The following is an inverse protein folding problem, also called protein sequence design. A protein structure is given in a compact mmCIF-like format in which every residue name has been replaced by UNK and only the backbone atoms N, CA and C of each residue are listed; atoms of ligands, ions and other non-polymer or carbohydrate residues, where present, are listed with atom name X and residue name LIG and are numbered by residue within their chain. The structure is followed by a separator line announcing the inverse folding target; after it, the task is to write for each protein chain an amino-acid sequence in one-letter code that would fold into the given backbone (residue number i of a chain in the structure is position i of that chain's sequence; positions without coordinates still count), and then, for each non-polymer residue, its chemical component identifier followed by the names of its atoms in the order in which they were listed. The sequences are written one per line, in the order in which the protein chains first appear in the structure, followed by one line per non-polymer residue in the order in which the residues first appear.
data_IF_867354544127
#
_entry.id   IF_867354544127
#
_cell.length_a   1.000
_cell.length_b   1.000
_cell.length_c   1.000
_cell.angle_alpha   90.00
_cell.angle_beta   90.00
_cell.angle_gamma   90.00
#
_symmetry.space_group_name_H-M   'P 1'
#
loop_
_entity.id
_entity.type
_entity.pdbx_description
1 polymer ?
#
# COMPACT_ATOMS: atom_id res chain seq x y z
N UNK A 1 -24.74 -6.41 -10.99
CA UNK A 1 -25.25 -5.90 -9.76
C UNK A 1 -24.06 -6.07 -9.06
N UNK A 2 -22.67 -4.89 -8.70
CA UNK A 2 -22.04 -5.24 -7.91
C UNK A 2 -20.87 -6.02 -7.84
N UNK A 3 -19.83 -5.46 -8.51
CA UNK A 3 -18.20 -5.43 -8.21
C UNK A 3 -17.86 -3.66 -7.85
N UNK A 4 -18.84 -3.14 -6.97
CA UNK A 4 -18.02 -2.36 -5.83
C UNK A 4 -16.84 -2.69 -5.15
N UNK A 5 -15.79 -3.50 -6.23
CA UNK A 5 -14.45 -3.36 -5.47
C UNK A 5 -13.87 -1.92 -5.30
N UNK A 6 -13.97 -1.14 -4.67
CA UNK A 6 -13.51 0.04 -4.06
C UNK A 6 -12.11 0.39 -4.11
N UNK A 7 -11.93 0.85 -5.67
CA UNK A 7 -10.69 0.61 -6.43
C UNK A 7 -9.82 1.19 -5.61
N UNK A 8 -8.52 0.30 -4.86
CA UNK A 8 -7.42 1.01 -4.60
C UNK A 8 -6.14 1.02 -5.47
N UNK A 9 -6.71 1.47 -6.91
CA UNK A 9 -5.78 1.98 -8.09
C UNK A 9 -6.83 2.20 -8.98
N UNK A 10 -6.38 3.42 -9.59
CA UNK A 10 -7.05 4.20 -10.70
C UNK A 10 -7.47 3.50 -11.50
N UNK A 11 -8.53 3.07 -11.91
CA UNK A 11 -8.49 3.10 -13.65
C UNK A 11 -8.91 4.04 -14.56
N UNK A 12 -7.70 3.85 -15.57
CA UNK A 12 -7.48 4.43 -16.34
C UNK A 12 -8.63 4.91 -17.23
N UNK A 13 -9.51 3.61 -17.43
CA UNK A 13 -10.37 3.59 -18.58
C UNK A 13 -11.98 4.11 -17.80
N UNK A 14 -11.89 4.29 -16.69
CA UNK A 14 -13.02 4.64 -15.65
C UNK A 14 -13.08 6.13 -15.93
N UNK A 15 -11.60 6.10 -15.53
CA UNK A 15 -10.90 8.08 -15.63
C UNK A 15 -11.47 8.36 -17.11
N UNK A 16 -11.30 7.64 -17.77
CA UNK A 16 -11.77 8.26 -19.34
C UNK A 16 -12.84 8.00 -20.09
N UNK A 17 -13.73 7.47 -19.43
CA UNK A 17 -15.12 7.11 -19.83
C UNK A 17 -15.34 5.85 -20.74
N UNK A 18 -14.18 5.24 -20.52
CA UNK A 18 -14.35 4.29 -21.70
C UNK A 18 -14.41 2.67 -21.56
N UNK A 19 -14.65 1.79 -22.36
CA UNK A 19 -14.52 0.42 -22.05
C UNK A 19 -12.88 -0.42 -22.39
N UNK A 20 -12.15 -1.30 -21.00
CA UNK A 20 -11.26 -1.81 -21.90
C UNK A 20 -10.46 -1.96 -23.23
N UNK A 21 -11.51 -2.51 -23.90
CA UNK A 21 -11.96 -2.77 -25.22
C UNK A 21 -11.94 -1.39 -26.49
N UNK A 22 -11.48 -0.18 -26.04
CA UNK A 22 -11.45 1.29 -26.76
C UNK A 22 -10.35 1.03 -27.63
N UNK A 23 -10.08 1.37 -28.61
CA UNK A 23 -9.09 1.98 -29.47
C UNK A 23 -8.19 2.94 -29.56
N UNK A 24 -7.13 3.12 -30.28
CA UNK A 24 -5.86 4.48 -29.51
C UNK A 24 -7.23 5.84 -30.13
N UNK A 25 -7.55 5.55 -31.05
CA UNK A 25 -8.96 6.52 -31.73
C UNK A 25 -9.95 7.32 -30.58
N UNK A 26 -10.25 6.21 -29.63
CA UNK A 26 -11.06 6.29 -28.89
C UNK A 26 -11.04 6.94 -27.78
N UNK A 27 -9.56 6.57 -27.27
CA UNK A 27 -8.80 7.14 -26.32
C UNK A 27 -7.84 8.46 -26.35
N UNK A 28 -7.69 9.02 -27.42
CA UNK A 28 -7.16 9.83 -27.75
C UNK A 28 -8.56 10.73 -27.78
N UNK A 29 -9.51 10.95 -28.36
CA UNK A 29 -10.80 11.67 -28.67
C UNK A 29 -11.42 11.82 -27.11
N UNK A 30 -11.61 10.83 -26.21
CA UNK A 30 -12.01 11.16 -25.05
C UNK A 30 -10.58 12.15 -24.06
N UNK A 31 -10.01 11.63 -23.80
CA UNK A 31 -8.96 12.56 -23.26
C UNK A 31 -8.84 14.44 -23.92
N UNK A 32 -9.45 14.61 -25.29
CA UNK A 32 -8.96 15.91 -25.96
C UNK A 32 -10.58 16.59 -24.92
N UNK A 33 -11.31 15.92 -25.02
CA UNK A 33 -12.59 16.44 -24.67
C UNK A 33 -12.63 16.83 -22.83
N UNK A 34 -12.40 15.29 -22.52
CA UNK A 34 -12.24 16.01 -20.96
C UNK A 34 -10.95 16.59 -20.39
N UNK A 35 -10.02 16.61 -21.05
CA UNK A 35 -9.08 17.72 -20.85
C UNK A 35 -9.37 19.26 -21.32
N UNK A 36 -10.23 19.35 -21.99
CA UNK A 36 -10.62 21.05 -22.28
C UNK A 36 -11.84 21.15 -21.09
N UNK A 37 -12.59 20.45 -20.40
CA UNK A 37 -13.37 20.20 -19.45
C UNK A 37 -12.49 20.80 -18.14
N UNK A 38 -11.54 19.72 -17.81
CA UNK A 38 -10.85 19.80 -16.58
C UNK A 38 -9.65 20.93 -16.44
N UNK A 39 -9.72 21.72 -17.46
CA UNK A 39 -8.42 22.60 -17.75
C UNK A 39 -8.55 23.66 -16.14
N UNK A 40 -7.09 23.80 -15.60
CA UNK A 40 -6.95 24.61 -14.56
C UNK A 40 -7.62 26.18 -14.75
N UNK A 41 -7.40 26.22 -15.98
CA UNK A 41 -7.54 27.68 -16.56
C UNK A 41 -8.74 28.15 -16.67
N UNK A 42 -9.75 26.80 -16.90
CA UNK A 42 -11.33 26.62 -17.02
C UNK A 42 -11.82 26.89 -15.62
N UNK A 43 -11.20 27.43 -14.22
CA UNK A 43 -11.49 26.20 -13.14
C UNK A 43 -11.70 25.02 -13.02
N UNK A 44 -11.16 23.76 -13.79
CA UNK A 44 -11.00 22.99 -12.96
C UNK A 44 -10.10 22.63 -11.60
N UNK A 45 -10.28 21.53 -11.22
CA UNK A 45 -9.00 20.45 -10.49
C UNK A 45 -7.77 20.20 -11.11
N UNK A 46 -6.84 20.62 -10.61
CA UNK A 46 -4.94 20.32 -11.06
C UNK A 46 -5.24 18.78 -10.62
N UNK A 47 -5.61 18.29 -9.23
CA UNK A 47 -5.49 16.84 -8.96
C UNK A 47 -6.42 15.83 -10.51
N UNK A 48 -7.54 16.24 -10.51
CA UNK A 48 -7.88 15.46 -11.47
C UNK A 48 -7.56 15.56 -12.98
N UNK A 49 -6.90 16.19 -13.42
CA UNK A 49 -6.42 16.55 -14.51
C UNK A 49 -4.98 16.46 -14.54
N UNK A 50 -4.44 16.17 -12.88
CA UNK A 50 -3.17 15.26 -13.24
C UNK A 50 -3.40 13.92 -13.28
N UNK A 51 -4.70 13.46 -12.85
CA UNK A 51 -5.23 12.57 -12.93
C UNK A 51 -5.56 11.71 -14.81
N UNK A 52 -6.50 12.67 -15.12
CA UNK A 52 -6.58 12.42 -16.45
C UNK A 52 -5.47 12.27 -17.32
N UNK A 53 -4.18 13.05 -17.15
CA UNK A 53 -2.96 12.97 -17.99
C UNK A 53 -2.54 11.48 -17.63
N UNK A 54 -2.43 11.21 -16.69
CA UNK A 54 -2.03 9.65 -16.33
C UNK A 54 -2.22 8.73 -16.93
N UNK A 55 -3.53 8.21 -16.94
CA UNK A 55 -4.48 7.98 -16.93
C UNK A 55 -4.54 7.36 -18.81
N UNK A 56 -4.40 8.82 -19.72
CA UNK A 56 -4.40 8.78 -21.06
C UNK A 56 -2.84 8.29 -21.72
N UNK A 57 -1.70 8.81 -20.72
CA UNK A 57 -0.58 8.67 -20.75
C UNK A 57 -0.02 7.15 -20.89
N UNK A 58 -0.66 6.14 -20.12
CA UNK A 58 -0.78 4.46 -19.66
C UNK A 58 -1.80 4.44 -21.10
N UNK A 59 -2.47 4.62 -21.14
CA UNK A 59 -3.15 3.92 -22.04
C UNK A 59 -2.80 4.14 -23.77
N UNK A 60 -2.23 5.09 -24.29
CA UNK A 60 -1.71 5.83 -25.23
C UNK A 60 -0.49 4.65 -25.63
N UNK A 61 0.34 4.62 -24.30
CA UNK A 61 1.92 3.45 -24.73
C UNK A 61 1.11 2.19 -24.64
N UNK A 62 1.36 1.27 -25.40
CA UNK A 62 1.11 0.03 -25.90
C UNK A 62 1.41 -0.88 -25.04
N UNK A 63 2.66 -0.62 -24.36
CA UNK A 63 3.29 -1.68 -23.80
C UNK A 63 2.42 -1.71 -22.55
N UNK A 64 2.79 0.01 -21.55
CA UNK A 64 2.03 -0.13 -20.79
C UNK A 64 0.88 -0.57 -20.13
N UNK A 65 -0.22 -0.17 -21.32
CA UNK A 65 -1.47 -0.98 -21.56
C UNK A 65 -1.29 -2.06 -21.18
N UNK A 66 -1.01 -2.52 -21.70
CA UNK A 66 -0.42 -4.63 -21.87
C UNK A 66 0.39 -4.42 -20.47
N UNK A 67 0.55 -3.88 -19.28
CA UNK A 67 1.32 -4.51 -18.29
C UNK A 67 -0.05 -4.26 -17.24
N UNK A 68 -0.54 -2.91 -17.57
CA UNK A 68 -1.81 -2.95 -16.98
C UNK A 68 -3.06 -3.37 -17.08
N UNK A 69 -3.38 -3.87 -18.05
CA UNK A 69 -4.33 -5.35 -18.13
C UNK A 69 -4.10 -6.09 -17.61
N UNK A 70 -2.58 -7.14 -17.88
CA UNK A 70 -2.46 -7.84 -17.47
C UNK A 70 -2.19 -7.88 -15.63
N UNK A 71 -1.77 -7.09 -15.20
CA UNK A 71 -1.55 -6.88 -13.44
C UNK A 71 -2.60 -6.02 -13.02
N UNK A 72 -3.34 -4.91 -13.74
CA UNK A 72 -3.92 -4.16 -13.08
C UNK A 72 -3.34 -2.65 -12.13
N UNK A 73 -2.26 -2.83 -12.39
CA UNK A 73 -1.22 -1.80 -11.83
C UNK A 73 -0.09 -1.11 -12.68
N UNK A 74 -0.18 0.16 -12.44
CA UNK A 74 0.60 1.34 -13.03
C UNK A 74 1.35 2.04 -11.65
N UNK A 75 3.00 2.46 -11.88
CA UNK A 75 3.41 2.70 -10.83
C UNK A 75 3.02 4.83 -10.74
N UNK A 76 2.82 5.20 -12.01
CA UNK A 76 2.31 6.43 -12.54
C UNK A 76 0.70 6.69 -12.00
N UNK A 77 0.20 5.97 -12.04
CA UNK A 77 -1.51 5.85 -11.67
C UNK A 77 -1.66 5.52 -10.22
N UNK A 78 -0.86 5.26 -9.30
CA UNK A 78 -1.14 4.87 -8.02
C UNK A 78 -0.91 6.22 -6.90
N UNK A 79 -1.36 5.65 -6.13
CA UNK A 79 -1.83 6.71 -4.83
C UNK A 79 0.37 6.66 -4.60
N UNK A 80 0.84 7.32 -3.81
CA UNK A 80 1.70 7.16 -3.22
C UNK A 80 1.43 6.48 -1.75
N UNK A 81 0.60 6.04 -1.28
CA UNK A 81 0.05 5.63 0.13
C UNK A 81 -0.03 4.12 -0.40
N UNK A 82 -0.12 3.35 -2.17
CA UNK A 82 -0.47 2.72 -2.61
C UNK A 82 0.99 1.96 -2.72
N UNK A 83 1.27 2.71 -3.64
CA UNK A 83 3.17 2.45 -3.51
C UNK A 83 3.62 1.98 -2.49
N UNK A 84 3.46 2.73 -1.55
CA UNK A 84 4.26 2.18 -0.32
C UNK A 84 3.59 0.56 0.91
N UNK A 85 2.18 0.73 0.55
CA UNK A 85 1.96 -0.14 1.01
C UNK A 85 2.55 -1.87 -0.10
N UNK A 86 2.57 -1.47 -1.12
CA UNK A 86 2.77 -2.57 -2.39
C UNK A 86 4.65 -3.23 -1.72
N UNK A 87 4.95 -2.08 -1.50
CA UNK A 87 6.67 -2.00 -0.84
C UNK A 87 7.04 -2.81 0.25
N UNK A 88 5.86 -2.75 1.17
CA UNK A 88 5.50 -3.50 2.49
C UNK A 88 5.13 -4.83 2.13
N UNK A 89 4.38 -5.28 0.75
CA UNK A 89 4.32 -6.17 0.52
C UNK A 89 5.21 -7.37 -0.18
N UNK A 90 6.06 -6.47 -0.90
CA UNK A 90 7.07 -7.27 -1.19
C UNK A 90 7.93 -8.03 -0.69
N UNK A 91 8.60 -7.80 0.59
CA UNK A 91 9.32 -8.96 1.66
C UNK A 91 8.37 -10.04 1.85
N UNK A 92 7.28 -9.64 1.81
CA UNK A 92 6.09 -10.94 2.57
C UNK A 92 6.16 -11.57 1.16
N UNK A 93 6.16 -11.28 0.41
CA UNK A 93 5.59 -12.03 -1.31
C UNK A 93 6.53 -12.98 -1.52
N UNK A 94 8.32 -12.14 -1.08
CA UNK A 94 9.35 -12.65 -1.07
C UNK A 94 9.51 -14.39 -0.02
N UNK A 95 8.99 -14.14 1.03
CA UNK A 95 8.73 -14.80 2.07
C UNK A 95 8.16 -16.26 1.96
N UNK A 96 7.07 -15.69 1.31
CA UNK A 96 5.99 -16.91 0.46
C UNK A 96 6.44 -17.51 -0.56
N UNK A 97 7.53 -16.49 -1.38
CA UNK A 97 7.76 -17.56 -2.24
C UNK A 97 9.15 -18.67 -1.91
N UNK A 98 9.60 -18.03 -1.02
CA UNK A 98 11.03 -18.98 -0.53
C UNK A 98 10.84 -19.62 0.74
N UNK A 99 9.41 -20.04 0.83
CA UNK A 99 8.96 -21.29 1.65
C UNK A 99 9.07 -22.27 1.06
N UNK A 100 9.45 -23.45 1.95
CA UNK A 100 10.24 -24.36 1.58
C UNK A 100 8.78 -25.66 1.70
N UNK A 101 7.65 -25.01 2.22
CA UNK A 101 6.30 -26.12 2.62
C UNK A 101 5.35 -26.57 1.34
N UNK A 102 4.92 -27.45 1.19
CA UNK A 102 4.18 -27.89 0.38
C UNK A 102 2.99 -26.51 0.09
N UNK A 103 2.96 -26.09 -1.12
CA UNK A 103 1.55 -25.45 -1.79
C UNK A 103 0.41 -25.88 -1.56
N UNK A 104 -0.40 -25.67 -0.31
CA UNK A 104 -1.62 -25.98 0.02
C UNK A 104 -1.69 -26.52 1.46
N UNK A 105 -0.41 -26.91 2.20
CA UNK A 105 -0.36 -27.20 3.20
C UNK A 105 -0.60 -25.72 4.14
N UNK A 106 -0.34 -24.82 4.04
CA UNK A 106 -0.46 -23.51 4.90
C UNK A 106 -0.75 -22.40 4.12
N UNK A 107 -1.46 -21.35 4.48
CA UNK A 107 -2.18 -20.25 3.93
C UNK A 107 -0.99 -19.35 4.57
N UNK A 108 -0.39 -18.99 3.21
CA UNK A 108 0.62 -17.35 3.00
C UNK A 108 -0.18 -16.21 3.47
N UNK A 109 -1.55 -15.95 2.38
CA UNK A 109 -1.88 -14.94 2.64
C UNK A 109 -2.86 -14.78 4.50
N UNK A 110 -2.89 -15.13 5.06
CA UNK A 110 -3.23 -15.34 6.50
C UNK A 110 -2.33 -14.79 7.38
N UNK A 111 -1.00 -15.51 6.71
CA UNK A 111 0.26 -15.36 7.73
C UNK A 111 0.93 -14.23 7.53
N UNK A 112 0.93 -13.29 6.20
CA UNK A 112 1.13 -11.89 5.61
C UNK A 112 0.31 -10.99 6.65
N UNK A 113 -1.03 -11.04 6.64
CA UNK A 113 -2.03 -10.29 7.31
C UNK A 113 -1.51 -10.21 9.07
N UNK A 114 -1.43 -11.16 9.29
CA UNK A 114 -1.18 -11.87 10.88
C UNK A 114 0.43 -10.93 11.15
N UNK A 115 1.32 -10.79 10.21
CA UNK A 115 2.58 -10.04 10.50
C UNK A 115 2.16 -8.06 10.39
N UNK A 116 1.34 -8.66 9.15
CA UNK A 116 1.10 -6.80 9.42
C UNK A 116 0.33 -6.21 11.03
N UNK A 117 -0.60 -7.29 11.21
CA UNK A 117 -1.45 -7.14 12.73
C UNK A 117 -0.59 -6.55 13.44
N UNK A 118 0.34 -7.84 13.90
CA UNK A 118 1.66 -7.07 14.57
C UNK A 118 2.58 -6.17 14.89
N UNK A 119 2.94 -5.66 13.37
CA UNK A 119 3.58 -4.56 13.39
C UNK A 119 3.09 -3.00 13.77
N UNK A 120 1.18 -3.56 13.27
CA UNK A 120 0.17 -2.11 13.59
C UNK A 120 0.29 -2.11 14.57
N UNK A 121 0.31 -3.22 15.82
CA UNK A 121 0.05 -3.14 17.23
C UNK A 121 0.94 -2.54 17.73
N UNK A 122 2.17 -3.00 17.52
CA UNK A 122 3.85 -2.44 18.09
C UNK A 122 4.06 -1.41 18.23
N UNK A 123 3.54 -0.84 16.56
CA UNK A 123 3.86 0.63 16.34
C UNK A 123 2.56 1.53 17.02
N UNK A 124 1.70 1.02 17.50
CA UNK A 124 0.25 1.66 18.25
C UNK A 124 1.07 1.49 20.13
N UNK A 125 1.84 0.49 20.02
CA UNK A 125 2.38 0.65 21.44
C UNK A 125 3.32 1.75 21.63
N UNK A 126 4.50 1.74 20.71
CA UNK A 126 5.42 2.81 20.52
C UNK A 126 4.43 4.29 20.49
N UNK A 127 3.86 4.80 19.50
CA UNK A 127 2.98 5.78 19.78
C UNK A 127 2.67 5.94 21.56
N UNK A 128 1.81 5.08 22.03
CA UNK A 128 1.71 5.05 23.54
C UNK A 128 2.72 5.51 24.32
N UNK A 129 3.85 5.21 24.49
CA UNK A 129 4.99 5.33 24.93
C UNK A 129 5.48 6.97 24.94
N UNK A 130 5.73 7.23 23.73
CA UNK A 130 6.13 8.35 23.15
C UNK A 130 5.11 9.69 23.80
N UNK A 131 3.95 9.44 23.97
CA UNK A 131 3.06 10.26 24.39
C UNK A 131 2.94 10.35 25.69
N UNK A 132 2.89 9.47 26.48
CA UNK A 132 3.75 8.99 28.22
C UNK A 132 4.93 10.15 27.99
N UNK A 133 6.03 9.77 27.36
CA UNK A 133 7.56 10.32 27.38
C UNK A 133 7.11 11.85 27.03
N UNK A 134 6.37 12.71 26.67
CA UNK A 134 5.90 14.26 26.06
C UNK A 134 5.36 14.92 26.65
N UNK A 135 4.09 13.92 27.93
CA UNK A 135 3.45 14.46 28.86
C UNK A 135 4.48 14.50 30.06
N UNK A 136 5.36 13.43 30.36
CA UNK A 136 6.28 14.07 31.55
C UNK A 136 7.10 15.20 31.29
N UNK A 137 7.59 15.36 29.81
CA UNK A 137 8.59 16.33 29.46
C UNK A 137 7.70 17.29 29.51
N UNK A 138 6.29 18.00 29.48
CA UNK A 138 5.15 18.64 29.69
C UNK A 138 5.14 19.43 30.60
N UNK A 139 4.86 18.31 31.67
CA UNK A 139 5.28 18.67 33.30
C UNK A 139 6.17 18.58 33.89
N UNK A 140 7.48 18.65 33.05
CA UNK A 140 8.63 19.49 33.43
C UNK A 140 8.73 20.93 32.80
N UNK A 141 8.41 21.01 32.05
CA UNK A 141 8.54 22.23 31.54
C UNK A 141 7.64 23.25 32.36
N UNK A 142 6.29 23.15 32.53
CA UNK A 142 4.91 23.30 33.23
C UNK A 142 5.38 24.15 34.67
N UNK A 143 6.30 23.01 35.31
CA UNK A 143 7.25 23.75 36.72
C UNK A 143 8.44 24.51 36.51
N UNK A 144 8.86 24.43 35.08
CA UNK A 144 10.24 25.36 34.89
C UNK A 144 9.71 26.54 35.24
N UNK A 145 9.84 27.51 36.65
CA UNK A 145 9.66 28.18 36.65
C UNK A 145 11.23 29.18 36.64
N UNK A 146 11.21 30.24 35.62
CA UNK A 146 12.67 31.06 35.65
C UNK A 146 12.28 32.28 36.88
N UNK A 147 13.81 32.89 37.57
CA UNK A 147 13.49 33.85 38.84
C UNK A 147 13.34 35.21 37.60
N UNK A 148 12.67 35.97 38.00
CA UNK A 148 12.13 37.31 37.70
C UNK A 148 13.78 38.44 36.88
N UNK A 149 14.76 37.62 37.82
CA UNK A 149 15.56 38.92 38.12
C UNK A 149 16.91 38.03 37.29
N UNK A 150 16.60 37.67 36.50
CA UNK A 150 17.38 37.30 35.21
C UNK A 150 16.85 37.41 33.99
N UNK A 151 16.53 38.54 33.96
CA UNK A 151 16.34 39.69 32.26
C UNK A 151 17.01 39.70 31.94
N UNK A 152 17.24 38.96 30.56
CA UNK A 152 18.28 39.04 30.05
C UNK A 152 19.19 38.12 29.40
N UNK A 153 18.93 36.49 30.26
CA UNK A 153 19.71 35.50 29.43
C UNK A 153 18.68 34.26 28.68
N UNK A 154 18.67 33.82 27.82
CA UNK A 154 18.44 33.10 26.87
C UNK A 154 17.54 31.60 27.47
N UNK A 155 16.37 31.52 27.67
CA UNK A 155 15.62 30.47 28.42
C UNK A 155 16.36 28.85 27.80
N UNK A 156 17.33 28.71 27.72
CA UNK A 156 18.36 27.22 27.44
C UNK A 156 17.71 25.95 28.09
N UNK A 157 17.09 25.86 29.27
CA UNK A 157 16.38 24.51 29.39
C UNK A 157 14.68 24.73 28.83
N UNK A 158 14.29 25.67 29.09
CA UNK A 158 12.77 26.28 28.35
C UNK A 158 12.51 25.54 26.82
N UNK A 159 13.53 25.76 25.88
CA UNK A 159 14.11 25.75 25.23
C UNK A 159 14.44 24.34 24.32
N UNK A 160 15.09 23.70 24.87
CA UNK A 160 15.63 22.24 24.72
C UNK A 160 14.07 21.56 25.78
N UNK A 161 13.47 21.27 26.37
CA UNK A 161 12.33 21.10 26.37
C UNK A 161 10.77 21.13 25.73
N UNK A 162 11.11 22.23 24.90
CA UNK A 162 10.05 22.69 23.90
C UNK A 162 10.76 21.68 22.58
N UNK A 163 11.90 21.79 22.34
CA UNK A 163 12.41 21.21 21.16
C UNK A 163 12.42 19.77 21.39
N UNK A 164 12.21 19.00 22.40
CA UNK A 164 12.30 17.68 22.79
C UNK A 164 10.71 17.36 22.71
N UNK A 165 9.98 18.16 22.86
CA UNK A 165 8.16 18.08 23.03
C UNK A 165 8.01 18.09 21.86
N UNK A 166 8.45 18.75 20.62
CA UNK A 166 8.89 18.71 19.02
C UNK A 166 9.03 17.77 18.61
N UNK A 167 10.19 17.27 18.87
CA UNK A 167 10.88 15.86 18.19
C UNK A 167 10.00 14.94 18.42
N UNK A 168 9.33 14.60 19.81
CA UNK A 168 8.77 13.32 20.50
C UNK A 168 7.49 13.29 19.20
N UNK A 169 6.55 14.44 19.30
CA UNK A 169 5.49 14.44 18.25
C UNK A 169 5.96 14.66 16.83
N UNK A 170 6.94 14.74 16.53
CA UNK A 170 7.36 14.14 15.24
C UNK A 170 7.15 12.90 14.25
N UNK A 171 8.10 12.45 15.83
CA UNK A 171 8.09 10.86 15.54
C UNK A 171 6.87 10.27 16.25
N UNK A 172 5.62 10.72 16.85
CA UNK A 172 4.56 9.92 17.10
C UNK A 172 4.21 10.18 15.33
N UNK A 173 4.56 11.21 14.89
CA UNK A 173 3.21 11.39 13.42
C UNK A 173 4.10 10.60 12.40
N UNK A 174 5.37 10.45 12.98
CA UNK A 174 6.14 9.58 11.78
C UNK A 174 5.51 8.01 12.16
N UNK A 175 5.28 7.73 13.12
CA UNK A 175 4.63 6.09 13.91
C UNK A 175 3.29 6.38 13.07
N UNK A 176 2.14 7.41 13.04
CA UNK A 176 0.89 7.12 12.60
C UNK A 176 0.81 7.15 11.16
N UNK A 177 1.78 7.53 10.33
CA UNK A 177 1.89 7.64 9.34
C UNK A 177 2.49 5.75 8.22
N UNK A 178 3.43 5.39 9.36
CA UNK A 178 4.13 3.95 9.53
C UNK A 178 2.69 3.18 9.46
N UNK A 179 1.68 3.77 10.37
CA UNK A 179 0.39 2.13 10.16
C UNK A 179 -0.68 2.64 9.38
N UNK A 180 -0.78 3.73 9.20
CA UNK A 180 -1.57 3.70 7.67
C UNK A 180 -0.85 3.21 6.56
N UNK A 181 0.24 3.36 6.03
CA UNK A 181 1.13 2.48 5.19
C UNK A 181 0.83 0.84 5.60
N UNK A 182 0.82 0.32 6.40
CA UNK A 182 0.80 -0.84 7.19
C UNK A 182 -0.93 -1.19 7.01
N UNK A 183 -1.48 -0.58 7.74
CA UNK A 183 -3.11 -0.91 6.73
C UNK A 183 -3.35 -0.52 5.59
N UNK A 184 -2.66 0.13 4.67
CA UNK A 184 -3.18 0.36 3.23
C UNK A 184 -2.39 -1.05 2.38
N UNK A 185 -1.20 -1.99 2.73
CA UNK A 185 -0.87 -3.41 3.00
C UNK A 185 -1.76 -4.50 3.08
N UNK A 186 -2.17 -4.03 4.58
CA UNK A 186 -3.26 -4.90 4.65
C UNK A 186 -4.40 -4.88 3.95
N UNK A 187 -4.88 -4.07 3.63
CA UNK A 187 -6.27 -3.80 2.69
C UNK A 187 -6.02 -4.49 1.61
N UNK A 188 -5.07 -4.43 0.88
CA UNK A 188 -4.69 -5.12 -0.45
C UNK A 188 -4.88 -6.57 -0.59
N UNK A 189 -4.69 -7.34 0.78
CA UNK A 189 -5.12 -8.47 1.20
C UNK A 189 -6.40 -9.38 1.65
N UNK A 190 -7.15 -8.20 1.54
CA UNK A 190 -8.58 -8.70 1.95
C UNK A 190 -9.41 -9.66 1.02
N UNK A 191 -9.16 -9.28 0.00
CA UNK A 191 -9.63 -10.21 -1.15
C UNK A 191 -9.22 -10.99 -1.34
N UNK A 192 -7.85 -11.73 -1.08
CA UNK A 192 -7.21 -12.61 -0.75
C UNK A 192 -7.62 -14.33 -0.26
N UNK A 193 -7.71 -15.00 -1.21
CA UNK A 193 -8.51 -16.29 -0.14
C UNK A 193 -7.09 -17.70 -0.96
N UNK A 194 -6.55 -17.98 0.16
CA UNK A 194 -5.27 -19.07 -0.42
C UNK A 194 -6.47 -20.68 -0.42
N UNK A 195 -6.34 -21.20 -1.24
CA UNK A 195 -7.04 -22.57 -0.92
C UNK A 195 -5.83 -23.82 -0.19
N UNK A 196 -6.06 -24.51 0.97
CA UNK A 196 -5.80 -25.20 1.50
C UNK A 196 -5.74 -26.83 0.67
N UNK A 197 -5.38 -27.74 0.70
CA UNK A 197 -5.54 -28.83 0.18
C UNK A 197 -5.99 -29.60 1.43
N UNK A 198 -6.76 -30.54 1.30
CA UNK A 198 -7.27 -31.26 2.44
C UNK A 198 -7.00 -32.53 2.22
N UNK A 199 -6.50 -33.26 3.30
CA UNK A 199 -5.89 -34.49 3.47
C UNK A 199 -6.13 -35.87 2.70
N UNK A 200 -7.77 -35.50 2.02
CA UNK A 200 -8.51 -36.98 1.15
C UNK A 200 -8.50 -36.66 0.19
N UNK A 201 -7.78 -36.04 -0.87
CA UNK A 201 -7.16 -35.79 -2.09
C UNK A 201 -5.90 -36.63 -2.38
N UNK A 202 -5.05 -37.07 -1.86
CA UNK A 202 -3.88 -37.66 -1.69
C UNK A 202 -3.78 -39.35 -2.13
N UNK A 203 -5.15 -39.52 -2.80
CA UNK A 203 -5.15 -41.34 -2.93
C UNK A 203 -5.98 -41.81 -4.18
N UNK A 204 -5.64 -40.31 -5.49
CA UNK A 204 -5.57 -41.23 -6.75
C UNK A 204 -4.47 -40.63 -8.01
N UNK A 205 -3.41 -41.33 -8.39
CA UNK A 205 -3.38 -41.54 -9.44
C UNK A 205 -1.58 -42.04 -9.52
N UNK A 206 -1.40 -42.77 -8.67
CA UNK A 206 0.26 -43.07 -9.18
C UNK A 206 -0.68 -44.92 -9.66
N UNK A 207 -1.18 -45.24 -11.14
CA UNK A 207 -1.02 -46.14 -11.84
C UNK A 207 0.39 -46.71 -12.11
N UNK A 208 1.37 -47.45 -11.94
CA UNK A 208 2.37 -47.88 -12.20
C UNK A 208 2.04 -48.75 -13.35
N UNK A 209 2.83 -48.70 -14.91
CA UNK A 209 2.26 -49.18 -15.94
C UNK A 209 3.59 -50.12 -16.05
N UNK A 210 3.55 -51.25 -15.92
CA UNK A 210 4.52 -51.99 -15.71
C UNK A 210 4.86 -52.16 -17.18
N UNK A 211 6.60 -52.34 -17.45
CA UNK A 211 7.06 -52.53 -18.64
C UNK A 211 6.76 -53.83 -19.46
N UNK A 212 5.71 -53.86 -20.13
CA UNK A 212 6.17 -55.40 -20.89
C UNK A 212 7.39 -55.57 -21.85
N UNK A 213 8.31 -56.22 -21.44
CA UNK A 213 9.29 -56.48 -22.46
C UNK A 213 9.53 -56.35 -23.77
N UNK A 214 9.77 -55.99 -25.01
CA UNK A 214 10.15 -56.22 -25.89
C UNK A 214 10.74 -57.89 -26.46
N UNK A 215 10.08 -58.90 -27.64
CA UNK A 215 10.23 -60.21 -27.69
C UNK A 215 11.81 -60.09 -28.83
N UNK A 216 12.83 -60.38 -28.40
CA UNK A 216 13.83 -60.76 -29.78
C UNK A 216 14.62 -62.23 -29.54
N UNK A 217 14.29 -62.79 -30.82
CA UNK A 217 14.70 -64.39 -31.23
C UNK A 217 14.56 -65.26 -30.25
#
# INVERSE_FOLDING_TARGET
MDLEAGGMLIDPYEVLGLERSADEKAIRTAYRRLAKEAHPDSGGDEEQFARLQASYDLLKDPVRRKIFDDTGFDPELSDPKDLKGLMLLEPLVNEMILDDREPGSFDPVAAMRRKLSDDILKNRFHILELERHRTRVRKHLDRLARKKNKAGGSDVLGSMLRARTESISEAIHSAEQQIEFIEQAYTMLEGYAYELQSDDEADDGYSLEAPSGKAAE
#
